data_IF_033175891571
#
_entry.id   IF_033175891571
#
_cell.length_a   1.000
_cell.length_b   1.000
_cell.length_c   1.000
_cell.angle_alpha   90.00
_cell.angle_beta   90.00
_cell.angle_gamma   90.00
#
_symmetry.space_group_name_H-M   'P 1'
#
loop_
_entity.id
_entity.type
_entity.pdbx_description
1 polymer ?
#
# COMPACT_ATOMS: atom_id res chain seq x y z
N UNK A 1 -27.51 -4.68 -3.86
CA UNK A 1 -25.95 -4.77 -4.09
C UNK A 1 -25.34 -3.93 -3.02
N UNK A 2 -24.56 -4.26 -2.33
CA UNK A 2 -24.03 -3.83 -0.85
C UNK A 2 -23.01 -3.08 -1.68
N UNK A 3 -22.94 -1.28 -1.17
CA UNK A 3 -22.30 -0.81 -1.29
C UNK A 3 -20.96 -0.80 -0.80
N UNK A 4 -19.86 -1.64 -1.46
CA UNK A 4 -18.57 -2.17 -1.24
C UNK A 4 -17.78 -0.40 -0.95
N UNK A 5 -17.61 -0.30 0.11
CA UNK A 5 -17.20 1.07 0.82
C UNK A 5 -16.26 1.52 -0.06
N UNK A 6 -16.59 3.07 -0.71
CA UNK A 6 -15.14 3.69 -1.57
C UNK A 6 -14.30 4.33 -0.60
N UNK A 7 -13.30 3.53 -0.18
CA UNK A 7 -12.52 4.26 0.42
C UNK A 7 -11.11 5.22 -0.02
N UNK A 8 -11.24 6.36 0.10
CA UNK A 8 -10.10 7.34 -0.39
C UNK A 8 -9.13 6.86 -0.52
N UNK A 9 -8.31 7.05 -1.87
CA UNK A 9 -6.73 6.21 -2.46
C UNK A 9 -6.10 7.32 -1.53
N UNK A 10 -4.89 6.72 -1.35
CA UNK A 10 -3.99 7.50 -0.39
C UNK A 10 -3.39 7.81 -1.19
N UNK A 11 -3.09 8.01 -1.86
CA UNK A 11 -1.63 8.46 -3.15
C UNK A 11 -2.25 10.09 -2.96
N UNK A 12 -1.48 11.16 -3.04
CA UNK A 12 -1.43 12.73 -2.90
C UNK A 12 -2.03 12.69 -4.53
N UNK A 13 -3.09 13.54 -4.48
CA UNK A 13 -3.64 14.20 -5.80
C UNK A 13 -4.64 13.24 -6.92
N UNK A 14 -4.61 12.02 -6.37
CA UNK A 14 -5.63 10.98 -7.06
C UNK A 14 -7.11 11.40 -7.25
N UNK A 15 -7.56 11.70 -5.97
CA UNK A 15 -9.05 12.16 -5.21
C UNK A 15 -9.77 10.67 -5.90
N UNK A 16 -9.28 9.52 -6.07
CA UNK A 16 -10.22 7.65 -6.84
C UNK A 16 -10.11 7.37 -5.21
N UNK A 17 -10.93 6.08 -5.63
CA UNK A 17 -11.59 5.27 -4.46
C UNK A 17 -10.85 4.30 -4.85
N UNK A 18 -10.78 3.30 -3.57
CA UNK A 18 -10.27 1.94 -3.72
C UNK A 18 -11.16 0.92 -3.17
N UNK A 19 -11.01 -0.14 -3.36
CA UNK A 19 -12.19 -1.05 -2.43
C UNK A 19 -11.72 -1.83 -1.40
N UNK A 20 -12.22 -2.25 0.13
CA UNK A 20 -11.44 -2.67 1.03
C UNK A 20 -11.04 -3.69 0.73
N UNK A 21 -10.08 -3.36 1.33
CA UNK A 21 -8.45 -4.62 1.92
C UNK A 21 -7.61 -4.00 0.66
N UNK A 22 -7.94 -3.62 -0.43
CA UNK A 22 -6.82 -3.19 -1.48
C UNK A 22 -5.72 -2.08 -0.83
N UNK A 23 -4.94 -2.31 -1.40
CA UNK A 23 -3.80 -1.21 -0.97
C UNK A 23 -3.85 0.52 -1.84
N UNK A 24 -4.19 0.65 -2.57
CA UNK A 24 -4.44 1.47 -3.61
C UNK A 24 -5.32 0.96 -4.45
N UNK A 25 -6.12 2.19 -5.38
CA UNK A 25 -7.05 2.30 -6.13
C UNK A 25 -6.24 1.56 -7.91
N UNK A 26 -7.15 1.32 -8.38
CA UNK A 26 -6.39 0.24 -9.82
C UNK A 26 -5.53 1.23 -10.52
N UNK A 27 -5.72 2.47 -10.75
CA UNK A 27 -4.99 2.67 -11.54
C UNK A 27 -3.57 3.47 -10.57
N UNK A 28 -4.05 4.25 -9.53
CA UNK A 28 -2.36 4.47 -8.89
C UNK A 28 -1.74 2.50 -8.45
N UNK A 29 -2.44 1.80 -8.48
CA UNK A 29 -1.44 0.51 -8.40
C UNK A 29 -0.57 0.29 -9.53
N UNK A 30 -1.42 0.31 -10.67
CA UNK A 30 -0.80 -0.15 -12.51
C UNK A 30 0.79 1.05 -12.56
N UNK A 31 0.48 1.99 -11.93
CA UNK A 31 1.97 3.03 -11.96
C UNK A 31 2.64 2.33 -11.00
N UNK A 32 2.83 1.49 -10.11
CA UNK A 32 3.75 1.17 -9.46
C UNK A 32 4.48 -0.03 -9.83
N UNK A 33 5.77 0.69 -9.47
CA UNK A 33 6.86 -0.82 -10.29
C UNK A 33 6.80 -1.78 -10.19
N UNK A 34 7.10 -2.93 -11.11
CA UNK A 34 6.91 -4.33 -10.74
C UNK A 34 7.44 -4.74 -9.52
N UNK A 35 8.73 -4.30 -9.52
CA UNK A 35 9.51 -5.10 -8.22
C UNK A 35 9.09 -4.42 -6.85
N UNK A 36 8.10 -2.71 -6.82
CA UNK A 36 7.67 -2.71 -5.59
C UNK A 36 6.39 -3.93 -5.51
N UNK A 37 5.40 -3.85 -6.39
CA UNK A 37 4.38 -4.89 -6.56
C UNK A 37 4.56 -5.76 -5.62
N UNK A 38 5.64 -7.11 -5.90
CA UNK A 38 6.53 -7.92 -5.97
C UNK A 38 6.51 -7.71 -4.27
N UNK A 39 7.40 -7.22 -3.70
CA UNK A 39 7.75 -6.88 -2.44
C UNK A 39 6.65 -6.53 -1.45
N UNK A 40 5.43 -5.71 -1.78
CA UNK A 40 4.35 -5.17 -1.21
C UNK A 40 3.17 -6.69 -0.99
N UNK A 41 3.45 -7.57 -2.31
CA UNK A 41 2.67 -9.34 -2.34
C UNK A 41 3.63 -10.21 -1.22
N UNK A 42 4.80 -10.21 -1.47
CA UNK A 42 6.35 -10.60 -0.47
C UNK A 42 5.44 -10.60 0.88
N UNK A 43 5.72 -8.92 1.27
CA UNK A 43 5.60 -8.59 3.02
C UNK A 43 3.89 -9.08 3.14
N UNK A 44 3.23 -8.69 2.37
CA UNK A 44 1.78 -9.18 3.16
C UNK A 44 1.61 -10.51 3.07
N UNK A 45 1.66 -11.56 1.97
CA UNK A 45 1.99 -13.08 2.65
C UNK A 45 2.46 -13.67 3.57
N UNK A 46 3.27 -12.99 4.02
CA UNK A 46 4.36 -13.02 5.11
C UNK A 46 3.83 -12.40 6.63
N UNK A 47 2.69 -11.04 6.44
CA UNK A 47 2.49 -10.69 7.60
C UNK A 47 1.01 -11.43 7.65
N UNK A 48 0.05 -12.31 6.59
CA UNK A 48 -0.74 -13.05 6.85
C UNK A 48 -0.37 -14.44 7.14
N UNK A 49 0.64 -14.88 7.23
CA UNK A 49 1.07 -16.26 7.58
C UNK A 49 1.60 -16.30 9.21
N UNK A 50 1.48 -14.81 9.33
CA UNK A 50 1.97 -14.90 11.05
C UNK A 50 0.49 -14.62 11.98
N UNK A 51 0.11 -13.98 11.21
CA UNK A 51 -1.67 -13.60 11.70
C UNK A 51 -2.33 -15.38 11.50
N UNK A 52 -2.14 -16.27 10.77
CA UNK A 52 -2.80 -17.10 10.63
C UNK A 52 -2.26 -18.52 11.63
N UNK A 53 -0.85 -18.44 11.47
CA UNK A 53 -0.32 -19.40 12.08
C UNK A 53 0.58 -19.14 13.46
N UNK A 54 0.66 -18.14 13.43
CA UNK A 54 1.45 -17.19 15.04
C UNK A 54 0.50 -16.11 15.69
N UNK A 55 -0.91 -16.47 15.83
CA UNK A 55 -1.75 -15.13 16.56
C UNK A 55 -1.40 -14.58 17.80
N UNK A 56 -0.73 -15.38 18.63
CA UNK A 56 -0.36 -15.27 19.50
C UNK A 56 1.32 -14.08 20.12
N UNK A 57 2.21 -13.97 18.91
CA UNK A 57 3.47 -14.25 18.65
C UNK A 57 3.20 -12.92 18.82
N UNK A 58 3.42 -11.61 19.32
CA UNK A 58 2.98 -10.30 19.28
C UNK A 58 4.71 -9.45 18.28
N UNK A 59 5.44 -9.86 19.19
CA UNK A 59 6.35 -9.79 18.55
C UNK A 59 6.73 -9.97 17.08
N UNK A 60 6.30 -11.20 16.39
CA UNK A 60 5.93 -11.53 14.66
C UNK A 60 5.43 -11.00 13.98
N UNK A 61 4.13 -10.92 15.18
CA UNK A 61 3.29 -10.01 14.16
C UNK A 61 3.75 -8.47 13.82
N UNK A 62 4.30 -7.78 15.08
CA UNK A 62 4.64 -6.31 15.07
C UNK A 62 5.67 -6.21 13.86
N UNK A 63 6.78 -7.11 13.70
CA UNK A 63 8.07 -7.09 12.46
C UNK A 63 6.92 -7.00 11.53
N UNK A 64 6.11 -8.25 10.98
CA UNK A 64 5.71 -8.32 9.70
C UNK A 64 4.93 -7.15 9.40
N UNK A 65 4.29 -6.52 10.37
CA UNK A 65 3.28 -5.42 10.14
C UNK A 65 4.15 -4.31 9.69
N UNK A 66 4.98 -4.39 10.07
CA UNK A 66 6.12 -2.84 10.17
C UNK A 66 6.62 -3.15 8.67
N UNK A 67 7.12 -4.38 8.27
CA UNK A 67 7.55 -5.08 7.14
C UNK A 67 6.40 -4.69 5.59
N UNK A 68 5.14 -4.71 6.28
CA UNK A 68 4.34 -4.59 4.88
C UNK A 68 4.17 -3.03 5.05
N UNK A 69 3.69 -2.35 6.02
CA UNK A 69 3.48 -0.89 6.47
C UNK A 69 4.94 -0.40 5.51
N UNK A 70 5.75 -0.85 5.70
CA UNK A 70 7.17 -0.27 4.63
C UNK A 70 7.34 -0.26 3.17
N UNK A 71 6.46 -1.57 2.96
CA UNK A 71 6.60 -1.83 1.84
C UNK A 71 5.51 -0.89 0.70
N UNK A 72 4.36 -0.86 1.69
CA UNK A 72 2.93 -0.30 1.48
C UNK A 72 3.32 1.22 0.74
N UNK A 73 3.88 1.79 2.20
CA UNK A 73 4.46 3.48 1.59
C UNK A 73 5.27 3.65 0.48
N UNK A 74 6.44 2.70 0.46
CA UNK A 74 7.17 2.82 -1.34
C UNK A 74 6.31 2.51 -1.75
N UNK A 75 5.30 1.99 -2.12
CA UNK A 75 4.54 1.52 -3.19
C UNK A 75 3.68 3.12 -3.69
N UNK A 76 2.91 3.21 -2.45
CA UNK A 76 2.38 4.94 -2.41
C UNK A 76 2.77 5.69 -3.08
N UNK A 77 4.45 5.79 -2.46
CA UNK A 77 5.53 7.03 -2.94
C UNK A 77 5.70 6.83 -4.10
N UNK A 78 6.12 5.72 -4.22
CA UNK A 78 6.73 5.41 -6.08
C UNK A 78 5.17 5.50 -7.20
N UNK A 79 3.58 5.33 -6.49
CA UNK A 79 2.56 5.78 -7.18
C UNK A 79 2.88 7.38 -7.80
N UNK A 80 2.54 8.05 -6.15
CA UNK A 80 2.90 9.32 -6.19
C UNK A 80 3.76 10.20 -7.42
N UNK A 81 4.86 9.19 -7.49
CA UNK A 81 6.30 9.95 -8.43
C UNK A 81 5.83 9.73 -9.81
N UNK A 82 5.22 8.46 -10.04
CA UNK A 82 4.85 8.25 -11.33
C UNK A 82 3.54 9.04 -11.86
N UNK A 83 2.50 9.05 -11.27
CA UNK A 83 1.55 9.95 -11.55
C UNK A 83 1.21 11.46 -11.38
N UNK A 84 1.78 11.60 -10.78
CA UNK A 84 2.00 12.85 -10.54
C UNK A 84 3.62 14.05 -9.60
N UNK A 85 4.49 13.68 -10.65
CA UNK A 85 5.84 13.82 -10.53
C UNK A 85 5.81 15.39 -9.70
N UNK A 86 5.13 16.62 -10.05
CA UNK A 86 4.93 17.98 -9.58
C UNK A 86 4.92 18.02 -8.58
N UNK A 87 3.43 17.47 -7.71
CA UNK A 87 2.94 17.16 -6.76
C UNK A 87 4.51 16.09 -5.77
N UNK A 88 4.60 15.59 -6.26
CA UNK A 88 5.57 14.28 -5.03
C UNK A 88 6.97 15.20 -5.09
N UNK A 89 7.28 15.97 -6.36
CA UNK A 89 8.87 16.71 -5.97
C UNK A 89 8.01 18.02 -4.86
N UNK A 90 6.62 18.42 -5.07
CA UNK A 90 6.98 19.59 -4.34
C UNK A 90 6.46 19.27 -2.49
N UNK A 91 6.38 18.09 -2.26
CA UNK A 91 6.29 17.22 -1.25
C UNK A 91 7.11 16.97 -0.49
N UNK A 92 8.59 17.09 -1.41
CA UNK A 92 9.91 16.01 -1.29
C UNK A 92 10.65 18.01 -0.35
N UNK A 93 10.39 18.94 -0.97
CA UNK A 93 10.94 20.40 -0.58
C UNK A 93 10.53 20.81 0.57
N UNK A 94 9.15 20.42 1.25
CA UNK A 94 8.18 20.95 2.14
C UNK A 94 8.69 20.61 3.75
#
# INVERSE_FOLDING_TARGET
MANRGNIPCEVPGCGGTRAQGYLLCSPCWRAVPRRLQSCVYSSFRAWQAVLTQKPADMPAMREASASYRAAAKAATDAACANRFPDLHQAMKEA
#
